data_IF_263307111979
#
_entry.id   IF_263307111979
#
_cell.length_a   1.000
_cell.length_b   1.000
_cell.length_c   1.000
_cell.angle_alpha   90.00
_cell.angle_beta   90.00
_cell.angle_gamma   90.00
#
_symmetry.space_group_name_H-M   'P 1'
#
loop_
_entity.id
_entity.type
_entity.pdbx_description
1 polymer ?
#
# COMPACT_ATOMS: atom_id res chain seq x y z
N UNK A 1 -22.69 -21.62 -13.70
CA UNK A 1 -22.59 -21.33 -15.09
C UNK A 1 -24.30 -22.48 -15.51
N UNK A 2 -24.60 -23.64 -15.13
CA UNK A 2 -25.90 -24.12 -15.53
C UNK A 2 -27.44 -23.00 -15.14
N UNK A 3 -27.37 -22.13 -14.71
CA UNK A 3 -28.32 -21.09 -13.87
C UNK A 3 -28.39 -20.22 -15.55
N UNK A 4 -27.35 -20.14 -16.28
CA UNK A 4 -27.07 -19.23 -17.36
C UNK A 4 -27.71 -20.06 -18.76
N UNK A 5 -28.79 -20.79 -18.16
CA UNK A 5 -29.19 -21.63 -19.54
C UNK A 5 -30.40 -21.15 -19.70
N UNK A 6 -31.32 -21.06 -20.38
CA UNK A 6 -32.06 -20.68 -20.78
C UNK A 6 -32.98 -18.91 -20.58
N UNK A 7 -33.55 -18.61 -21.35
CA UNK A 7 -34.08 -17.48 -21.15
C UNK A 7 -35.54 -17.07 -20.34
N UNK A 8 -35.44 -16.85 -18.95
CA UNK A 8 -37.30 -16.63 -18.61
C UNK A 8 -38.04 -15.39 -19.48
N UNK A 9 -39.29 -15.90 -19.57
CA UNK A 9 -40.23 -15.40 -20.32
C UNK A 9 -40.27 -15.71 -21.97
N UNK A 10 -39.29 -16.29 -22.18
CA UNK A 10 -39.02 -16.60 -23.82
C UNK A 10 -38.97 -18.35 -24.33
N UNK A 11 -38.43 -18.63 -23.20
CA UNK A 11 -37.93 -20.16 -23.40
C UNK A 11 -39.17 -21.00 -22.42
N UNK A 12 -39.37 -22.44 -22.98
CA UNK A 12 -40.20 -23.36 -22.13
C UNK A 12 -39.35 -24.55 -21.80
N UNK A 13 -37.73 -24.51 -22.26
CA UNK A 13 -37.32 -25.53 -21.43
C UNK A 13 -35.62 -25.02 -21.79
N UNK A 14 -34.53 -25.45 -20.72
CA UNK A 14 -33.32 -25.71 -21.44
C UNK A 14 -32.42 -26.43 -20.84
N UNK A 15 -31.56 -26.84 -21.82
CA UNK A 15 -30.64 -27.96 -21.91
C UNK A 15 -29.37 -27.24 -21.71
N UNK A 16 -28.47 -27.58 -20.19
CA UNK A 16 -26.75 -27.25 -19.94
C UNK A 16 -26.65 -28.70 -20.52
N UNK A 17 -25.28 -28.63 -21.30
CA UNK A 17 -25.03 -30.37 -21.30
C UNK A 17 -22.92 -30.01 -20.49
N UNK A 18 -22.85 -31.11 -19.32
CA UNK A 18 -21.83 -30.61 -18.77
C UNK A 18 -20.97 -31.52 -19.11
N UNK A 19 -19.37 -31.64 -19.66
CA UNK A 19 -18.62 -32.59 -19.90
C UNK A 19 -17.66 -32.31 -19.15
N UNK A 20 -17.29 -33.87 -18.62
CA UNK A 20 -16.44 -33.76 -17.03
C UNK A 20 -15.94 -35.68 -17.64
N UNK A 21 -14.49 -35.18 -16.41
CA UNK A 21 -13.66 -36.65 -16.59
C UNK A 21 -14.69 -37.67 -15.59
N UNK A 22 -14.85 -39.28 -16.23
CA UNK A 22 -15.58 -39.87 -15.80
C UNK A 22 -15.33 -40.46 -14.40
N UNK A 23 -14.47 -39.80 -13.53
CA UNK A 23 -13.96 -40.55 -12.20
C UNK A 23 -15.11 -39.05 -11.21
N UNK A 24 -15.42 -37.85 -11.94
CA UNK A 24 -16.37 -36.93 -11.25
C UNK A 24 -17.56 -36.92 -11.67
N UNK A 25 -17.87 -37.43 -12.89
CA UNK A 25 -19.63 -38.13 -12.99
C UNK A 25 -20.76 -38.14 -12.03
N UNK A 26 -20.18 -39.31 -11.16
CA UNK A 26 -21.08 -39.51 -9.84
C UNK A 26 -21.36 -38.45 -8.57
N UNK A 27 -19.86 -37.83 -8.86
CA UNK A 27 -19.89 -36.52 -7.77
C UNK A 27 -21.29 -35.44 -8.40
N UNK A 28 -20.47 -34.65 -9.91
CA UNK A 28 -21.56 -33.96 -10.44
C UNK A 28 -23.08 -34.28 -10.32
N UNK A 29 -23.12 -35.38 -10.70
CA UNK A 29 -24.72 -36.13 -11.32
C UNK A 29 -25.13 -35.89 -9.58
N UNK A 30 -24.90 -36.30 -8.50
CA UNK A 30 -25.47 -36.24 -7.33
C UNK A 30 -25.51 -35.27 -6.69
N UNK A 31 -24.90 -34.20 -6.93
CA UNK A 31 -25.00 -32.53 -6.52
C UNK A 31 -25.63 -31.42 -7.72
N UNK A 32 -25.75 -32.13 -8.87
CA UNK A 32 -27.31 -31.58 -9.89
C UNK A 32 -28.86 -31.51 -8.87
N UNK A 33 -28.76 -32.43 -8.46
CA UNK A 33 -30.57 -33.12 -7.85
C UNK A 33 -30.24 -32.97 -6.22
N UNK A 34 -29.17 -33.11 -5.93
CA UNK A 34 -28.90 -33.20 -4.29
C UNK A 34 -28.48 -31.82 -3.81
N UNK A 35 -29.01 -30.90 -2.26
CA UNK A 35 -28.15 -29.40 -2.63
C UNK A 35 -26.28 -29.93 -2.13
N UNK A 36 -25.57 -29.20 -2.45
CA UNK A 36 -24.35 -29.65 -1.98
C UNK A 36 -24.19 -29.15 -0.23
N UNK A 37 -23.79 -29.80 0.50
CA UNK A 37 -23.35 -29.65 1.76
C UNK A 37 -22.34 -28.25 2.39
N UNK A 38 -22.83 -27.25 2.67
CA UNK A 38 -21.92 -26.14 2.90
C UNK A 38 -21.15 -26.15 3.99
N UNK A 39 -20.05 -26.46 4.64
CA UNK A 39 -18.91 -26.00 5.81
C UNK A 39 -18.55 -24.83 5.73
N UNK A 40 -18.40 -24.48 6.76
CA UNK A 40 -17.36 -23.08 7.32
C UNK A 40 -15.74 -23.64 7.27
N UNK A 41 -15.22 -22.71 6.83
CA UNK A 41 -13.99 -22.33 6.68
C UNK A 41 -13.52 -20.98 7.45
N UNK A 42 -14.20 -20.98 8.38
CA UNK A 42 -13.53 -20.03 9.62
C UNK A 42 -12.30 -19.80 10.37
N UNK A 43 -12.20 -21.61 10.33
CA UNK A 43 -10.81 -21.31 11.56
C UNK A 43 -9.51 -20.97 11.16
N UNK A 44 -9.15 -20.87 9.46
CA UNK A 44 -7.83 -20.36 8.97
C UNK A 44 -7.69 -19.47 8.90
N UNK A 45 -9.06 -17.99 9.09
CA UNK A 45 -8.79 -16.87 9.26
C UNK A 45 -9.69 -16.26 10.42
N UNK A 46 -9.77 -17.22 11.56
CA UNK A 46 -10.44 -17.05 12.80
C UNK A 46 -9.56 -15.99 13.74
N UNK A 47 -8.43 -16.08 13.86
CA UNK A 47 -6.93 -14.93 14.18
C UNK A 47 -7.44 -13.96 14.08
N UNK A 48 -7.91 -13.40 12.67
CA UNK A 48 -7.56 -11.77 11.67
C UNK A 48 -9.54 -11.44 12.50
N UNK A 49 -10.36 -11.85 12.49
CA UNK A 49 -11.20 -11.67 13.23
C UNK A 49 -11.36 -11.75 14.39
N UNK A 50 -10.67 -12.46 15.20
CA UNK A 50 -10.28 -12.35 16.56
C UNK A 50 -9.92 -10.93 16.94
N UNK A 51 -8.83 -10.89 16.43
CA UNK A 51 -7.92 -9.53 16.41
C UNK A 51 -8.79 -8.09 16.23
N UNK A 52 -9.50 -8.49 14.73
CA UNK A 52 -9.98 -7.12 14.54
C UNK A 52 -11.64 -7.48 15.66
N UNK A 53 -12.42 -7.69 16.80
CA UNK A 53 -13.06 -7.51 17.72
C UNK A 53 -12.37 -6.78 18.86
N UNK A 54 -11.30 -7.38 19.00
CA UNK A 54 -10.61 -7.24 20.32
C UNK A 54 -10.00 -5.36 19.96
N UNK A 55 -9.49 -5.11 18.80
CA UNK A 55 -9.31 -4.04 18.55
C UNK A 55 -10.69 -2.80 18.31
N UNK A 56 -11.88 -3.61 17.95
CA UNK A 56 -12.83 -2.68 18.45
C UNK A 56 -13.31 -2.51 19.76
N UNK A 57 -12.91 -3.23 20.35
CA UNK A 57 -13.16 -3.38 21.83
C UNK A 57 -14.13 -4.06 22.04
N UNK A 58 -15.12 -5.19 21.66
CA UNK A 58 -16.12 -5.50 21.68
C UNK A 58 -15.47 -7.18 22.52
N UNK A 59 -14.05 -7.44 22.22
CA UNK A 59 -13.12 -9.24 22.95
C UNK A 59 -12.43 -7.93 23.81
N UNK A 60 -12.47 -8.78 25.38
CA UNK A 60 -11.43 -8.47 26.14
C UNK A 60 -10.79 -9.65 27.16
N UNK A 61 -11.50 -10.92 26.98
CA UNK A 61 -11.47 -12.07 27.70
C UNK A 61 -11.39 -13.06 26.36
N UNK A 62 -10.70 -14.05 27.27
CA UNK A 62 -10.69 -16.07 26.15
C UNK A 62 -12.10 -16.33 26.76
N UNK A 63 -12.74 -15.78 27.51
CA UNK A 63 -14.62 -16.01 27.68
C UNK A 63 -15.03 -15.29 26.44
N UNK A 64 -15.50 -14.22 26.33
CA UNK A 64 -15.67 -13.60 25.44
C UNK A 64 -15.38 -13.85 23.29
N UNK A 65 -14.25 -14.63 23.29
CA UNK A 65 -13.67 -15.43 22.25
C UNK A 65 -14.71 -16.56 21.83
N UNK A 66 -15.50 -17.11 23.62
CA UNK A 66 -15.89 -18.24 23.21
C UNK A 66 -17.21 -17.77 22.95
N UNK A 67 -17.65 -17.04 23.32
CA UNK A 67 -19.01 -16.20 22.99
C UNK A 67 -19.08 -15.45 21.75
N UNK A 68 -18.06 -14.94 21.04
CA UNK A 68 -17.72 -14.67 19.53
C UNK A 68 -18.30 -16.11 18.77
N UNK A 69 -17.62 -17.22 18.72
CA UNK A 69 -17.56 -18.00 17.96
C UNK A 69 -18.71 -19.23 18.19
N UNK A 70 -19.35 -18.67 19.15
CA UNK A 70 -21.01 -19.59 19.45
C UNK A 70 -21.75 -18.72 18.77
N UNK A 71 -21.49 -17.82 17.94
CA UNK A 71 -22.59 -16.87 17.27
C UNK A 71 -22.13 -17.35 15.86
N UNK A 72 -21.58 -18.25 15.58
CA UNK A 72 -21.01 -18.19 14.08
C UNK A 72 -21.64 -19.28 13.27
N UNK A 73 -21.52 -19.25 11.85
CA UNK A 73 -21.62 -20.17 11.44
C UNK A 73 -20.99 -21.45 11.66
N UNK A 74 -19.51 -22.04 11.85
CA UNK A 74 -18.87 -22.42 12.18
C UNK A 74 -19.15 -23.29 13.00
N UNK A 75 -19.67 -22.56 14.68
CA UNK A 75 -20.20 -23.64 15.86
C UNK A 75 -21.14 -24.19 15.48
N UNK A 76 -22.63 -23.32 15.01
CA UNK A 76 -23.17 -24.38 14.16
C UNK A 76 -23.13 -25.65 13.50
N UNK A 77 -21.97 -25.80 12.56
CA UNK A 77 -21.47 -26.43 11.89
C UNK A 77 -20.30 -27.49 12.68
N UNK A 78 -19.89 -27.05 13.28
CA UNK A 78 -18.94 -27.59 14.34
C UNK A 78 -19.88 -28.96 14.84
N UNK A 79 -21.10 -28.56 15.70
CA UNK A 79 -21.98 -29.86 16.31
C UNK A 79 -22.77 -30.56 15.48
N UNK A 80 -22.98 -30.24 14.36
CA UNK A 80 -23.89 -30.93 13.01
C UNK A 80 -22.60 -31.82 12.58
N UNK A 81 -21.56 -31.79 12.27
CA UNK A 81 -20.72 -32.67 11.59
C UNK A 81 -19.31 -32.38 12.31
N UNK A 82 -19.10 -32.75 13.20
CA UNK A 82 -17.66 -32.99 14.04
C UNK A 82 -16.87 -33.13 13.36
N UNK A 83 -16.90 -34.51 12.56
CA UNK A 83 -15.61 -34.84 11.91
C UNK A 83 -14.89 -34.51 10.88
N UNK A 84 -16.17 -33.78 10.39
CA UNK A 84 -15.42 -32.87 9.28
C UNK A 84 -14.51 -31.89 9.87
N UNK A 85 -14.19 -31.19 10.90
CA UNK A 85 -13.15 -30.41 11.38
C UNK A 85 -12.99 -31.18 12.11
N UNK A 86 -12.07 -32.47 11.98
CA UNK A 86 -11.22 -33.70 12.92
C UNK A 86 -11.28 -33.91 14.25
N UNK A 87 -12.94 -33.78 14.48
CA UNK A 87 -13.25 -34.18 15.87
C UNK A 87 -14.27 -35.73 15.28
N UNK A 88 -13.34 -36.69 16.16
CA UNK A 88 -14.31 -37.60 15.76
C UNK A 88 -14.83 -38.55 17.27
N UNK A 89 -14.50 -37.98 17.91
CA UNK A 89 -15.60 -38.23 19.43
C UNK A 89 -16.54 -36.97 19.65
N UNK A 90 -17.34 -37.19 19.78
CA UNK A 90 -18.83 -36.10 19.68
C UNK A 90 -19.23 -36.21 21.25
N UNK A 91 -18.49 -36.59 22.42
CA UNK A 91 -18.79 -35.94 23.64
C UNK A 91 -18.69 -35.10 23.76
N UNK A 92 -19.57 -34.30 24.92
CA UNK A 92 -19.84 -32.85 25.11
C UNK A 92 -18.39 -31.87 25.89
N UNK A 93 -17.99 -33.06 26.76
CA UNK A 93 -16.58 -32.79 26.87
C UNK A 93 -15.44 -32.65 25.94
N UNK A 94 -15.19 -33.35 24.96
CA UNK A 94 -14.26 -33.25 24.04
C UNK A 94 -14.47 -32.65 22.87
N UNK A 95 -15.78 -31.81 22.86
CA UNK A 95 -16.14 -30.88 21.95
C UNK A 95 -15.96 -29.07 22.97
N UNK A 96 -15.73 -29.37 23.77
CA UNK A 96 -15.61 -28.30 24.82
C UNK A 96 -13.84 -27.92 24.65
N UNK A 97 -13.09 -29.61 24.94
CA UNK A 97 -11.95 -29.34 24.54
C UNK A 97 -11.63 -28.37 23.81
N UNK A 98 -11.60 -29.06 22.44
CA UNK A 98 -11.61 -28.17 21.08
C UNK A 98 -11.75 -27.11 20.55
N UNK A 99 -12.71 -26.58 21.16
CA UNK A 99 -12.76 -25.28 20.98
C UNK A 99 -12.35 -24.27 21.81
N UNK A 100 -11.74 -24.89 23.56
CA UNK A 100 -10.50 -24.51 24.49
C UNK A 100 -9.38 -24.60 23.61
N UNK A 101 -8.82 -25.41 22.93
CA UNK A 101 -7.46 -25.49 22.14
C UNK A 101 -7.92 -25.00 21.46
N UNK A 102 -8.65 -24.69 20.10
CA UNK A 102 -8.87 -23.65 18.86
C UNK A 102 -8.31 -22.00 19.71
N UNK A 103 -9.03 -22.08 20.56
CA UNK A 103 -8.78 -19.90 21.17
C UNK A 103 -7.60 -19.98 21.83
N UNK A 104 -6.89 -21.13 22.40
CA UNK A 104 -5.49 -21.36 22.54
C UNK A 104 -4.72 -20.89 21.72
N UNK A 105 -5.00 -21.85 21.01
CA UNK A 105 -4.28 -21.49 19.28
C UNK A 105 -4.30 -20.21 18.55
N UNK A 106 -5.51 -19.68 18.85
CA UNK A 106 -5.54 -18.54 18.11
C UNK A 106 -5.50 -17.37 18.84
N UNK A 107 -5.26 -16.93 20.34
CA UNK A 107 -4.45 -16.28 21.19
C UNK A 107 -3.17 -16.38 20.98
N UNK A 108 -2.31 -17.44 21.05
CA UNK A 108 -1.17 -17.84 20.65
C UNK A 108 -0.87 -16.93 19.45
N UNK A 109 -1.03 -17.45 18.14
CA UNK A 109 -0.71 -16.71 17.07
C UNK A 109 -0.88 -15.57 16.92
N UNK A 110 -2.16 -14.78 17.57
CA UNK A 110 -2.10 -13.28 17.75
C UNK A 110 -0.87 -13.20 18.54
N UNK A 111 -0.70 -13.25 19.96
CA UNK A 111 0.54 -12.97 20.64
C UNK A 111 1.88 -13.16 19.78
N UNK A 112 2.30 -14.23 19.58
CA UNK A 112 3.41 -14.38 18.30
C UNK A 112 3.61 -13.44 17.30
N UNK A 113 2.56 -12.80 16.66
CA UNK A 113 2.41 -11.90 15.56
C UNK A 113 2.55 -10.13 15.82
N UNK A 114 2.44 -10.35 17.62
CA UNK A 114 2.47 -8.88 18.27
C UNK A 114 1.38 -7.84 17.97
N UNK A 115 -0.14 -8.89 17.58
CA UNK A 115 -1.13 -8.18 17.60
C UNK A 115 -1.67 -7.73 18.47
N UNK A 116 -1.46 -8.69 19.83
CA UNK A 116 -2.23 -8.74 21.68
C UNK A 116 -1.65 -8.91 22.27
N UNK A 117 -1.40 -8.43 23.50
CA UNK A 117 -0.97 -8.42 24.49
C UNK A 117 -1.71 -9.17 25.82
N UNK A 118 -1.46 -9.84 26.42
CA UNK A 118 -1.97 -10.62 27.42
C UNK A 118 -1.72 -9.99 28.78
N UNK A 119 -2.54 -9.54 29.62
CA UNK A 119 -2.05 -8.70 30.44
C UNK A 119 -2.09 -9.54 32.01
N UNK A 120 -1.26 -10.02 32.63
CA UNK A 120 -1.27 -10.95 33.93
C UNK A 120 -1.19 -10.49 35.13
N UNK A 121 -1.39 -9.44 35.04
CA UNK A 121 -1.26 -8.59 36.48
C UNK A 121 -2.37 -9.07 37.50
N UNK A 122 -1.93 -9.00 38.99
CA UNK A 122 -2.78 -9.83 39.63
C UNK A 122 -4.18 -8.69 40.32
N UNK A 123 -5.18 -8.76 39.18
CA UNK A 123 -6.20 -7.37 39.41
C UNK A 123 -7.02 -8.25 39.23
N UNK A 124 -8.14 -8.39 39.79
CA UNK A 124 -9.88 -9.07 40.07
C UNK A 124 -10.25 -9.59 38.13
N UNK A 125 -9.56 -9.27 37.27
CA UNK A 125 -9.97 -10.24 35.72
C UNK A 125 -8.00 -10.70 35.54
N UNK A 126 -8.17 -11.43 36.14
CA UNK A 126 -6.96 -12.70 35.15
C UNK A 126 -6.94 -13.02 33.91
N UNK A 127 -6.40 -12.87 33.14
CA UNK A 127 -6.22 -12.89 31.51
C UNK A 127 -6.87 -11.90 30.69
N UNK A 128 -7.00 -10.29 31.00
CA UNK A 128 -7.58 -9.39 29.85
C UNK A 128 -6.68 -9.50 28.32
N UNK A 129 -7.03 -9.04 27.52
CA UNK A 129 -6.56 -9.16 26.15
C UNK A 129 -6.96 -7.63 26.15
N UNK A 130 -5.70 -7.52 25.50
CA UNK A 130 -5.60 -6.31 24.93
C UNK A 130 -5.02 -5.91 23.50
N UNK A 131 -5.57 -5.19 22.30
CA UNK A 131 -5.19 -4.92 21.08
C UNK A 131 -4.07 -3.80 21.12
N UNK A 132 -2.27 -4.86 20.70
CA UNK A 132 -1.53 -3.73 20.58
C UNK A 132 -1.77 -2.75 19.39
N UNK A 133 -0.43 -1.54 18.98
CA UNK A 133 -0.70 -0.94 18.14
C UNK A 133 -0.76 -1.55 16.68
N UNK A 134 0.42 -2.61 16.68
CA UNK A 134 0.65 -4.05 15.77
C UNK A 134 -0.57 -4.29 15.05
N UNK A 135 -1.35 -4.87 16.12
CA UNK A 135 -2.62 -5.38 15.68
C UNK A 135 -3.98 -4.47 15.55
N UNK A 136 -3.73 -3.19 15.97
CA UNK A 136 -4.60 -1.91 15.43
C UNK A 136 -4.34 -1.74 13.89
N UNK A 137 -2.70 -1.67 13.20
CA UNK A 137 -2.23 -1.60 12.04
C UNK A 137 -3.13 -2.48 11.31
N UNK A 138 -3.32 -3.94 11.75
CA UNK A 138 -3.40 -4.96 10.53
C UNK A 138 -5.25 -4.68 10.56
N UNK A 139 -5.82 -4.20 11.39
CA UNK A 139 -7.20 -4.12 11.31
C UNK A 139 -7.53 -3.02 10.48
N UNK A 140 -6.51 -1.13 10.76
CA UNK A 140 -6.45 -0.68 9.70
C UNK A 140 -6.72 -0.69 8.26
N UNK A 141 -5.67 -1.75 7.83
CA UNK A 141 -5.19 -2.05 6.69
C UNK A 141 -6.18 -2.66 6.00
N UNK A 142 -6.79 -3.65 6.67
CA UNK A 142 -7.08 -5.21 6.56
C UNK A 142 -6.41 -6.16 6.22
N UNK A 143 -5.04 -6.30 7.03
CA UNK A 143 -4.45 -7.12 6.58
C UNK A 143 -3.86 -8.31 7.21
N UNK A 144 -3.68 -9.36 6.81
CA UNK A 144 -3.66 -10.51 7.94
C UNK A 144 -3.01 -10.69 9.17
N UNK A 145 -2.61 -10.97 9.87
CA UNK A 145 -1.87 -10.93 11.04
C UNK A 145 -0.32 -11.68 11.00
N UNK A 146 -0.31 -12.40 10.25
CA UNK A 146 1.04 -13.04 9.61
C UNK A 146 1.58 -11.67 8.99
N UNK A 147 1.18 -10.87 7.93
CA UNK A 147 2.08 -9.96 7.53
C UNK A 147 2.48 -9.04 8.31
N UNK A 148 1.87 -8.61 9.44
CA UNK A 148 2.45 -7.93 10.80
C UNK A 148 3.23 -8.81 10.89
N UNK A 149 3.14 -9.57 11.28
CA UNK A 149 4.54 -10.53 11.76
C UNK A 149 5.67 -10.75 10.87
N UNK A 150 5.14 -10.93 9.35
CA UNK A 150 6.59 -10.86 8.58
C UNK A 150 6.99 -9.80 8.23
N UNK A 151 6.26 -8.51 8.32
CA UNK A 151 6.97 -7.41 8.41
C UNK A 151 7.94 -6.72 9.49
N UNK A 152 7.15 -7.05 10.24
CA UNK A 152 8.35 -6.96 11.91
C UNK A 152 9.74 -8.19 11.74
N UNK A 153 9.80 -8.86 10.84
CA UNK A 153 10.73 -9.44 11.05
C UNK A 153 11.51 -9.16 9.95
N UNK A 154 11.42 -9.09 8.83
CA UNK A 154 11.73 -8.27 7.89
C UNK A 154 12.38 -7.00 6.86
N UNK A 155 11.30 -6.21 7.71
CA UNK A 155 12.24 -4.39 7.84
C UNK A 155 13.12 -4.42 8.26
N UNK A 156 13.81 -3.60 7.90
CA UNK A 156 15.39 -3.13 8.74
C UNK A 156 15.29 -1.40 8.96
N UNK A 157 15.76 -1.06 9.72
CA UNK A 157 16.36 0.83 9.30
C UNK A 157 16.72 1.64 8.25
N UNK A 158 17.30 0.75 7.52
CA UNK A 158 18.32 1.00 6.51
C UNK A 158 17.98 0.18 5.15
N UNK A 159 16.62 -0.32 4.82
CA UNK A 159 16.20 -0.70 3.95
C UNK A 159 16.50 -0.34 2.53
N UNK A 160 17.31 -0.78 1.53
CA UNK A 160 16.84 -0.06 0.18
C UNK A 160 15.51 -0.74 -0.81
N UNK A 161 15.50 -0.16 -1.59
CA UNK A 161 14.25 -0.44 -2.60
C UNK A 161 14.35 -1.28 -3.06
N UNK A 162 15.23 -1.80 -3.81
CA UNK A 162 14.78 -3.67 -4.15
C UNK A 162 14.96 -4.47 -3.15
N UNK A 163 15.17 -4.43 -1.50
CA UNK A 163 14.84 -5.00 -0.42
C UNK A 163 13.80 -4.66 -0.35
N UNK A 164 13.21 -3.16 0.12
CA UNK A 164 12.00 -3.49 0.21
C UNK A 164 10.58 -3.60 -0.90
N UNK A 165 11.20 -3.82 -2.27
CA UNK A 165 10.42 -4.24 -3.41
C UNK A 165 10.24 -6.37 -2.87
N UNK A 166 11.48 -6.66 -2.50
CA UNK A 166 10.97 -7.72 -2.23
C UNK A 166 10.38 -8.01 -0.85
N UNK A 167 10.61 -7.71 -0.12
CA UNK A 167 9.65 -7.54 1.32
C UNK A 167 8.21 -7.56 0.78
N UNK A 168 7.45 -6.46 -0.06
CA UNK A 168 6.32 -6.09 -0.59
C UNK A 168 5.67 -7.22 -0.86
N UNK A 169 6.62 -7.65 -1.99
CA UNK A 169 6.27 -8.81 -2.93
C UNK A 169 6.11 -10.49 -2.19
N UNK A 170 6.90 -10.96 -0.95
CA UNK A 170 6.79 -11.60 -0.09
C UNK A 170 5.70 -11.98 1.16
N UNK A 171 5.04 -10.56 1.29
CA UNK A 171 3.84 -10.47 1.99
C UNK A 171 2.82 -12.30 1.96
N UNK A 172 1.97 -12.52 2.83
CA UNK A 172 0.94 -13.21 2.67
C UNK A 172 0.15 -12.85 1.93
N UNK A 173 -0.50 -11.93 1.38
CA UNK A 173 -1.51 -11.37 0.54
C UNK A 173 -1.32 -11.59 -0.83
N UNK A 174 -0.17 -11.80 -0.85
CA UNK A 174 0.07 -12.43 -2.12
C UNK A 174 0.63 -14.22 -2.66
N UNK A 175 -0.10 -14.50 -1.72
CA UNK A 175 0.23 -16.06 -1.53
C UNK A 175 -0.87 -16.76 -2.14
N UNK A 176 -2.05 -16.00 -2.74
CA UNK A 176 -2.68 -16.73 -3.83
C UNK A 176 -3.07 -15.78 -5.00
N UNK A 177 -1.87 -15.03 -5.35
CA UNK A 177 -1.53 -14.69 -7.04
C UNK A 177 -1.78 -15.94 -7.86
N UNK A 178 -2.58 -16.33 -8.79
CA UNK A 178 -2.55 -17.61 -9.28
C UNK A 178 -1.50 -18.12 -10.03
N UNK A 179 -0.84 -19.14 -10.40
CA UNK A 179 0.29 -19.61 -11.04
C UNK A 179 -0.42 -20.75 -12.14
N UNK A 180 -0.82 -20.22 -13.29
CA UNK A 180 -1.23 -21.26 -14.10
C UNK A 180 -0.39 -22.41 -14.80
N UNK A 181 -0.94 -23.28 -15.33
CA UNK A 181 0.19 -24.55 -16.08
C UNK A 181 0.74 -23.72 -16.73
N UNK A 182 2.12 -24.03 -17.05
CA UNK A 182 3.11 -23.66 -18.12
C UNK A 182 3.75 -22.33 -17.65
N UNK A 183 3.15 -21.32 -16.74
CA UNK A 183 3.48 -20.03 -16.55
C UNK A 183 4.78 -20.08 -15.83
N UNK A 184 5.42 -21.31 -14.93
CA UNK A 184 6.53 -20.87 -15.26
C UNK A 184 7.80 -21.20 -15.97
N UNK A 185 7.50 -21.68 -17.48
CA UNK A 185 8.16 -21.32 -18.47
C UNK A 185 8.19 -19.41 -18.73
N UNK A 186 6.80 -19.04 -18.56
CA UNK A 186 6.57 -17.55 -18.95
C UNK A 186 7.17 -16.69 -18.42
N UNK A 187 7.04 -16.74 -16.68
CA UNK A 187 7.88 -16.05 -15.93
C UNK A 187 9.44 -16.28 -16.11
N UNK A 188 10.23 -17.61 -16.18
CA UNK A 188 11.54 -17.66 -16.67
C UNK A 188 11.51 -16.67 -17.94
N UNK A 189 10.96 -16.78 -19.27
CA UNK A 189 10.79 -16.14 -20.12
C UNK A 189 11.01 -14.02 -19.84
N UNK A 190 10.35 -14.06 -18.94
CA UNK A 190 9.63 -11.97 -18.65
C UNK A 190 10.94 -12.29 -17.76
N UNK A 191 11.56 -12.97 -16.82
CA UNK A 191 12.34 -12.21 -16.09
C UNK A 191 13.78 -12.17 -16.61
N UNK A 192 13.78 -12.41 -18.02
CA UNK A 192 14.99 -11.88 -18.83
C UNK A 192 15.01 -10.41 -19.46
N UNK A 193 13.63 -10.02 -19.26
CA UNK A 193 14.00 -8.92 -19.44
C UNK A 193 13.76 -7.65 -17.98
N UNK A 194 13.61 -7.85 -17.13
CA UNK A 194 13.67 -7.54 -15.86
C UNK A 194 15.18 -7.75 -15.20
N UNK A 195 15.48 -6.75 -14.41
CA UNK A 195 16.17 -5.83 -13.64
C UNK A 195 16.75 -6.89 -12.27
N UNK A 196 15.59 -7.65 -11.58
CA UNK A 196 16.13 -8.46 -10.62
C UNK A 196 15.14 -9.50 -11.00
N UNK A 197 16.58 -10.64 -10.73
CA UNK A 197 16.70 -12.24 -11.47
C UNK A 197 16.38 -13.00 -9.91
N UNK A 198 15.71 -14.08 -10.33
CA UNK A 198 15.48 -15.34 -9.41
C UNK A 198 16.14 -16.45 -9.69
N UNK A 199 16.26 -17.64 -9.08
CA UNK A 199 16.00 -19.31 -9.52
C UNK A 199 14.92 -19.07 -10.10
N UNK A 200 15.06 -19.99 -10.96
CA UNK A 200 14.19 -20.86 -12.33
C UNK A 200 13.67 -21.53 -11.35
N UNK A 201 13.76 -22.13 -10.41
CA UNK A 201 13.48 -23.49 -9.19
C UNK A 201 12.28 -22.89 -8.88
N UNK A 202 12.52 -21.47 -8.78
CA UNK A 202 11.13 -21.11 -7.80
C UNK A 202 9.92 -20.06 -8.66
N UNK A 203 10.05 -20.36 -9.72
CA UNK A 203 8.99 -19.56 -10.67
C UNK A 203 6.76 -20.17 -10.66
N UNK A 204 7.26 -21.54 -10.19
CA UNK A 204 5.65 -21.74 -10.06
C UNK A 204 5.22 -20.84 -8.80
N UNK A 205 5.97 -19.75 -7.97
CA UNK A 205 5.76 -19.31 -6.81
C UNK A 205 5.13 -18.08 -6.82
N UNK A 206 3.40 -18.13 -6.18
CA UNK A 206 3.04 -16.70 -6.20
C UNK A 206 4.19 -15.37 -6.25
N UNK A 207 5.14 -15.45 -5.12
CA UNK A 207 5.19 -14.14 -4.18
C UNK A 207 6.41 -13.73 -5.88
N UNK A 208 7.19 -15.10 -6.86
CA UNK A 208 7.80 -14.72 -7.77
C UNK A 208 7.15 -13.54 -8.22
N UNK A 209 6.00 -15.00 -8.92
CA UNK A 209 4.99 -13.73 -10.07
C UNK A 209 4.84 -11.96 -9.61
N UNK A 210 4.30 -12.15 -8.63
CA UNK A 210 4.05 -10.72 -7.96
C UNK A 210 5.10 -10.07 -8.17
N UNK A 211 6.35 -10.14 -7.66
CA UNK A 211 7.63 -9.38 -7.92
C UNK A 211 7.72 -9.30 -9.29
N UNK A 212 8.01 -10.36 -10.44
CA UNK A 212 7.88 -10.08 -11.77
C UNK A 212 6.75 -9.36 -12.37
N UNK A 213 5.52 -9.30 -11.78
CA UNK A 213 4.71 -8.43 -12.30
C UNK A 213 4.48 -6.66 -12.20
N UNK A 214 5.31 -6.49 -10.92
CA UNK A 214 5.66 -5.11 -10.56
C UNK A 214 7.13 -4.97 -11.08
N UNK A 215 7.79 -4.93 -11.59
CA UNK A 215 8.76 -4.91 -12.10
C UNK A 215 8.17 -4.70 -13.49
N UNK A 216 7.35 -5.70 -14.36
CA UNK A 216 7.41 -5.13 -15.50
C UNK A 216 6.31 -4.16 -15.69
N UNK A 217 5.82 -3.51 -14.40
CA UNK A 217 4.61 -2.34 -14.38
C UNK A 217 5.52 -1.31 -14.22
N UNK A 218 6.89 -1.67 -13.40
CA UNK A 218 7.83 -0.19 -13.16
C UNK A 218 8.50 -0.27 -14.86
N UNK A 219 9.18 -1.65 -15.76
CA UNK A 219 9.23 -1.51 -17.14
C UNK A 219 8.29 -0.73 -18.07
N UNK A 220 7.44 -1.00 -17.50
CA UNK A 220 5.60 -0.90 -18.66
C UNK A 220 5.75 -1.81 -19.65
N UNK A 221 6.12 -3.02 -19.72
CA UNK A 221 6.30 -4.22 -20.61
C UNK A 221 5.21 -4.23 -21.38
N UNK A 222 4.65 -4.79 -22.16
CA UNK A 222 3.95 -5.12 -22.67
C UNK A 222 2.93 -6.65 -21.98
N UNK A 223 2.07 -6.66 -21.26
CA UNK A 223 1.50 -7.81 -20.72
C UNK A 223 0.63 -8.85 -21.74
N UNK A 224 0.43 -10.05 -21.75
CA UNK A 224 -0.77 -10.79 -21.80
C UNK A 224 -1.89 -10.39 -21.20
N UNK A 225 -2.88 -10.73 -21.52
CA UNK A 225 -4.45 -10.41 -20.51
C UNK A 225 -4.26 -11.17 -19.42
N UNK A 226 -3.90 -12.38 -19.04
CA UNK A 226 -4.25 -13.05 -17.73
C UNK A 226 -3.41 -12.14 -16.92
N UNK A 227 -1.78 -11.99 -17.21
CA UNK A 227 -0.71 -10.96 -16.82
C UNK A 227 -1.21 -9.88 -15.98
N UNK A 228 -2.36 -9.25 -17.20
CA UNK A 228 -2.82 -7.76 -16.69
C UNK A 228 -3.62 -7.80 -15.62
N UNK A 229 -4.53 -8.59 -15.72
CA UNK A 229 -5.36 -9.31 -14.71
C UNK A 229 -4.69 -9.75 -13.16
N UNK A 230 -3.63 -9.96 -13.47
CA UNK A 230 -2.78 -10.38 -11.57
C UNK A 230 -2.31 -9.50 -11.51
N UNK A 231 -1.49 -8.34 -12.63
CA UNK A 231 -0.87 -7.23 -11.80
C UNK A 231 -2.15 -6.10 -11.30
N UNK A 232 -3.23 -6.49 -12.38
CA UNK A 232 -4.31 -5.23 -11.54
C UNK A 232 -4.64 -5.88 -10.10
N UNK A 233 -4.82 -7.15 -9.86
CA UNK A 233 -4.88 -7.70 -8.19
C UNK A 233 -3.72 -7.28 -7.57
N UNK A 234 -2.40 -7.90 -7.86
CA UNK A 234 -1.10 -7.03 -6.85
C UNK A 234 -0.99 -5.71 -7.31
N UNK A 235 -1.44 -4.38 -7.95
CA UNK A 235 -1.72 -3.06 -7.63
C UNK A 235 -2.51 -2.97 -6.24
N UNK A 236 -3.90 -3.25 -6.65
CA UNK A 236 -5.23 -3.21 -5.63
C UNK A 236 -4.48 -3.40 -4.31
N UNK A 237 -3.68 -4.25 -3.85
CA UNK A 237 -3.53 -4.85 -2.65
C UNK A 237 -1.97 -3.55 -2.03
N UNK A 238 -0.86 -3.40 -2.82
CA UNK A 238 0.01 -3.00 -2.59
C UNK A 238 -0.23 -1.50 -1.65
N UNK A 239 -1.08 -0.92 -2.36
CA UNK A 239 -0.66 0.56 -1.58
C UNK A 239 -1.16 0.41 0.26
N UNK A 240 -2.41 -0.51 0.79
CA UNK A 240 -2.62 -1.13 2.04
C UNK A 240 -1.10 -1.60 2.89
N UNK A 241 -0.83 -2.38 2.28
CA UNK A 241 0.76 -2.66 2.09
C UNK A 241 1.64 -1.66 2.42
N UNK A 242 2.22 -0.69 1.74
CA UNK A 242 2.83 0.29 1.87
C UNK A 242 3.04 0.98 2.71
N UNK A 243 1.32 1.47 3.15
CA UNK A 243 1.15 2.27 4.17
C UNK A 243 1.19 1.77 5.35
N UNK A 244 0.79 0.32 5.54
CA UNK A 244 1.26 -0.49 6.89
C UNK A 244 2.76 -0.57 7.14
N UNK A 245 3.42 -1.07 5.90
CA UNK A 245 4.87 -0.77 6.12
C UNK A 245 5.71 0.56 6.77
N UNK A 246 5.25 1.99 5.91
CA UNK A 246 5.21 3.11 6.52
C UNK A 246 5.13 3.23 8.27
N UNK A 247 3.90 2.42 8.24
CA UNK A 247 3.16 2.71 9.82
C UNK A 247 4.35 2.18 10.79
N UNK A 248 4.84 0.83 10.81
CA UNK A 248 5.66 0.08 11.33
C UNK A 248 6.94 1.20 11.36
N UNK A 249 7.81 1.59 10.10
CA UNK A 249 8.79 2.58 10.06
C UNK A 249 8.47 3.71 11.40
N UNK A 250 7.77 4.64 10.98
CA UNK A 250 7.28 5.28 11.95
C UNK A 250 7.19 5.32 13.65
N UNK A 251 6.47 3.97 14.10
CA UNK A 251 6.84 3.09 15.06
C UNK A 251 8.47 2.76 16.16
N UNK A 252 9.06 2.30 14.83
CA UNK A 252 10.27 1.62 15.20
C UNK A 252 11.18 3.27 14.73
N UNK A 253 10.85 4.59 14.67
CA UNK A 253 11.36 5.59 13.82
C UNK A 253 12.72 5.36 13.23
N UNK A 254 12.26 4.53 11.81
CA UNK A 254 13.45 4.18 10.71
C UNK A 254 12.92 5.55 9.76
N UNK A 255 13.91 6.47 9.32
CA UNK A 255 13.99 7.39 8.58
C UNK A 255 14.23 6.80 7.31
N UNK A 256 15.60 6.00 7.15
CA UNK A 256 15.57 6.18 5.78
C UNK A 256 14.89 5.19 5.17
N UNK A 257 14.19 4.16 5.66
CA UNK A 257 13.17 3.09 5.38
C UNK A 257 12.27 3.88 4.99
N UNK A 258 11.10 4.68 5.62
CA UNK A 258 10.03 5.62 5.56
C UNK A 258 10.16 6.18 4.23
N UNK A 259 11.42 7.16 4.16
CA UNK A 259 11.39 7.57 2.86
C UNK A 259 11.45 6.75 1.84
N UNK A 260 12.60 5.32 1.59
CA UNK A 260 12.49 4.56 0.14
C UNK A 260 11.23 3.90 0.01
N UNK A 261 10.36 3.69 1.25
CA UNK A 261 9.37 2.79 0.59
C UNK A 261 8.00 4.47 0.71
N UNK A 262 8.03 5.33 0.56
CA UNK A 262 7.23 6.14 0.23
C UNK A 262 7.53 6.39 -1.67
N UNK A 263 9.20 6.57 -1.61
CA UNK A 263 9.23 5.86 -3.35
C UNK A 263 8.94 4.98 -3.75
N UNK A 264 8.79 4.34 -3.21
CA UNK A 264 8.72 2.61 -3.91
C UNK A 264 6.93 2.88 -3.81
N UNK A 265 6.10 3.43 -3.12
CA UNK A 265 4.98 4.00 -3.42
C UNK A 265 4.67 4.93 -4.95
N UNK A 266 5.55 5.84 -5.29
CA UNK A 266 5.14 6.96 -6.01
C UNK A 266 5.37 5.78 -6.93
N UNK A 267 6.38 5.10 -7.31
CA UNK A 267 6.93 3.95 -8.55
C UNK A 267 5.53 3.08 -8.84
N UNK A 268 5.06 2.46 -8.01
CA UNK A 268 4.18 1.92 -7.72
C UNK A 268 2.79 2.09 -8.54
N UNK A 269 2.61 3.76 -7.97
CA UNK A 269 1.29 4.79 -8.43
C UNK A 269 2.07 5.53 -10.58
N UNK A 270 3.31 5.50 -10.29
CA UNK A 270 3.96 6.45 -11.25
C UNK A 270 4.12 5.38 -12.48
N UNK A 271 4.00 4.09 -12.24
CA UNK A 271 5.11 2.66 -12.92
C UNK A 271 6.15 3.29 -13.76
N UNK A 272 7.07 3.20 -13.09
CA UNK A 272 8.44 3.60 -13.15
C UNK A 272 9.20 3.71 -12.52
N UNK A 273 10.15 3.14 -12.90
CA UNK A 273 11.68 3.44 -11.71
C UNK A 273 12.33 4.92 -11.12
N UNK A 274 12.84 4.26 -10.04
CA UNK A 274 12.96 5.67 -9.36
C UNK A 274 14.36 6.39 -9.96
N UNK A 275 14.87 5.90 -10.67
CA UNK A 275 16.35 6.26 -11.25
C UNK A 275 15.91 6.61 -12.96
N UNK A 276 15.02 5.87 -13.64
CA UNK A 276 14.33 6.63 -14.77
C UNK A 276 14.03 8.01 -14.94
N UNK A 277 14.32 8.86 -16.51
CA UNK A 277 13.92 9.67 -16.54
C UNK A 277 12.72 10.74 -16.31
N UNK A 278 12.90 11.58 -15.12
CA UNK A 278 11.49 12.36 -14.34
C UNK A 278 10.30 12.61 -15.52
N UNK A 279 10.17 12.81 -16.48
CA UNK A 279 9.69 13.07 -17.79
C UNK A 279 9.18 11.51 -18.09
N UNK A 280 9.45 10.48 -18.27
CA UNK A 280 9.02 9.39 -18.30
C UNK A 280 7.49 8.91 -18.01
N UNK A 281 7.21 10.13 -16.29
CA UNK A 281 5.92 9.91 -15.94
C UNK A 281 4.91 10.68 -16.72
N UNK A 282 5.36 11.56 -17.47
CA UNK A 282 3.98 12.06 -18.86
C UNK A 282 3.60 10.88 -19.47
N UNK A 283 2.29 11.03 -20.23
CA UNK A 283 1.63 9.95 -20.99
C UNK A 283 2.03 9.81 -22.38
N UNK A 284 2.80 9.30 -22.68
CA UNK A 284 3.21 8.83 -24.47
C UNK A 284 4.50 9.23 -24.19
N UNK A 285 5.39 9.36 -23.92
CA UNK A 285 6.86 10.27 -23.96
C UNK A 285 7.67 8.77 -24.08
N UNK A 286 8.86 8.58 -24.81
CA UNK A 286 9.57 7.09 -24.61
C UNK A 286 10.96 7.87 -24.21
N UNK A 287 12.47 6.95 -23.55
CA UNK A 287 13.42 7.49 -23.55
C UNK A 287 13.76 8.23 -24.51
N UNK A 288 14.14 8.12 -25.60
CA UNK A 288 14.74 9.35 -26.71
C UNK A 288 14.12 10.73 -26.56
N UNK A 289 12.39 10.66 -26.37
CA UNK A 289 12.22 11.79 -26.74
C UNK A 289 12.05 12.75 -25.67
N UNK A 290 11.94 12.18 -23.89
CA UNK A 290 12.69 12.96 -22.98
C UNK A 290 13.79 13.36 -23.20
N UNK A 291 15.04 12.14 -23.58
CA UNK A 291 16.19 12.73 -23.43
C UNK A 291 17.05 14.24 -24.58
N UNK A 292 15.86 13.92 -25.55
CA UNK A 292 15.50 15.37 -26.69
C UNK A 292 14.93 16.21 -25.94
N UNK A 293 14.38 16.63 -25.03
CA UNK A 293 13.85 17.20 -24.16
C UNK A 293 14.70 17.89 -23.09
N UNK A 294 14.70 16.76 -22.66
CA UNK A 294 16.34 17.90 -21.67
C UNK A 294 17.42 16.31 -21.11
N UNK A 295 18.59 16.21 -21.10
CA UNK A 295 19.29 15.24 -20.49
C UNK A 295 18.61 14.44 -18.90
N UNK A 296 18.36 15.86 -18.19
CA UNK A 296 17.93 15.56 -16.61
C UNK A 296 16.93 16.70 -15.71
N UNK A 297 15.74 16.40 -17.49
CA UNK A 297 14.73 17.69 -17.00
C UNK A 297 13.77 16.88 -16.10
N UNK A 298 13.38 18.05 -15.41
CA UNK A 298 11.90 17.46 -14.06
C UNK A 298 10.79 18.62 -14.89
N UNK A 299 9.97 17.80 -13.96
CA UNK A 299 8.54 18.33 -15.02
C UNK A 299 7.79 19.59 -14.09
N UNK A 300 8.57 20.26 -13.12
CA UNK A 300 8.58 21.65 -12.56
C UNK A 300 9.35 22.53 -13.71
N UNK A 301 10.82 22.24 -13.96
CA UNK A 301 11.64 23.01 -14.80
C UNK A 301 10.91 22.84 -16.21
N UNK A 302 10.27 22.01 -17.27
CA UNK A 302 9.64 22.15 -17.87
C UNK A 302 7.99 22.68 -18.07
N UNK A 303 7.58 22.86 -16.79
CA UNK A 303 6.79 24.11 -16.65
C UNK A 303 7.22 25.46 -16.79
N UNK A 304 8.06 25.67 -15.81
CA UNK A 304 8.55 26.84 -15.96
C UNK A 304 9.13 27.27 -17.26
N UNK A 305 9.66 26.83 -18.06
CA UNK A 305 10.24 26.73 -19.60
C UNK A 305 9.15 26.55 -20.42
N UNK A 306 7.79 26.42 -20.37
CA UNK A 306 6.64 26.43 -20.78
C UNK A 306 5.74 27.53 -20.66
N UNK A 307 6.33 28.37 -19.45
CA UNK A 307 5.56 29.82 -18.84
C UNK A 307 4.27 29.16 -18.05
N UNK A 308 4.45 28.21 -17.78
CA UNK A 308 3.07 27.69 -17.04
C UNK A 308 3.33 28.60 -16.02
N UNK A 309 2.43 29.34 -15.72
CA UNK A 309 2.38 30.39 -14.79
C UNK A 309 0.94 29.39 -13.30
N UNK A 310 1.71 29.79 -12.10
CA UNK A 310 0.62 29.38 -11.07
C UNK A 310 -0.45 29.78 -11.02
N UNK A 311 -0.40 31.11 -11.38
CA UNK A 311 -1.86 32.05 -11.03
C UNK A 311 -2.87 32.04 -11.66
N UNK A 312 -2.43 31.94 -13.39
CA UNK A 312 -3.21 32.13 -14.43
C UNK A 312 -2.81 31.31 -15.87
N UNK A 313 -2.79 29.97 -15.24
CA UNK A 313 -2.86 28.84 -16.53
C UNK A 313 -3.28 29.59 -17.61
N UNK A 314 -3.55 29.92 -19.10
CA UNK A 314 -4.36 29.82 -20.63
C UNK A 314 -4.02 28.38 -20.95
N UNK A 315 -4.45 27.36 -20.56
CA UNK A 315 -4.15 26.13 -21.19
C UNK A 315 -4.31 26.47 -22.75
N UNK A 316 -4.77 27.08 -23.19
CA UNK A 316 -4.96 27.08 -25.40
C UNK A 316 -4.07 27.65 -25.52
N UNK A 317 -3.49 28.88 -24.87
CA UNK A 317 -2.28 29.74 -24.84
C UNK A 317 -0.90 28.42 -25.40
N UNK A 318 -0.19 27.84 -24.02
CA UNK A 318 0.58 27.16 -23.81
C UNK A 318 0.92 26.23 -24.22
N UNK A 319 -0.56 25.19 -24.91
CA UNK A 319 -0.73 24.80 -25.63
C UNK A 319 -0.38 24.85 -27.52
N UNK A 320 -0.79 26.10 -27.70
CA UNK A 320 -0.81 26.42 -28.98
C UNK A 320 0.70 27.07 -29.37
N UNK A 321 1.56 27.27 -28.27
CA UNK A 321 2.94 28.13 -27.76
C UNK A 321 3.77 26.58 -28.20
N UNK A 322 3.95 25.76 -27.76
CA UNK A 322 4.51 24.53 -26.90
C UNK A 322 4.16 23.71 -27.81
N UNK A 323 2.95 23.45 -28.74
CA UNK A 323 2.95 22.41 -29.56
C UNK A 323 3.69 21.76 -30.64
N UNK A 324 4.27 23.31 -31.78
CA UNK A 324 5.15 22.95 -32.87
C UNK A 324 6.67 22.53 -32.28
N UNK A 325 7.37 23.25 -30.81
CA UNK A 325 8.15 22.33 -29.95
C UNK A 325 7.93 21.65 -29.67
N UNK A 326 6.92 20.82 -29.33
CA UNK A 326 7.23 19.25 -28.95
C UNK A 326 6.94 18.30 -30.20
N UNK A 327 6.37 18.34 -31.27
CA UNK A 327 6.58 17.71 -32.70
C UNK A 327 7.73 17.53 -32.98
N UNK A 328 8.20 19.12 -33.24
CA UNK A 328 9.70 19.19 -33.76
C UNK A 328 10.89 18.64 -33.57
N UNK A 329 10.30 17.88 -32.39
CA UNK A 329 11.57 17.21 -31.27
C UNK A 329 11.25 15.76 -30.77
N UNK A 330 9.96 15.57 -31.14
CA UNK A 330 9.36 14.19 -30.85
C UNK A 330 8.53 13.55 -32.10
N UNK A 331 8.46 12.26 -32.06
CA UNK A 331 7.45 11.49 -32.90
C UNK A 331 5.86 11.43 -32.76
N UNK A 332 5.43 12.01 -31.53
CA UNK A 332 4.05 12.00 -31.72
C UNK A 332 3.24 12.74 -31.92
N UNK A 333 2.37 12.16 -32.32
CA UNK A 333 0.79 12.74 -32.99
C UNK A 333 0.18 13.77 -32.09
N UNK A 334 -0.12 15.35 -32.85
CA UNK A 334 -0.86 16.01 -32.51
C UNK A 334 -1.75 16.10 -30.98
N UNK A 335 -2.34 15.16 -31.16
CA UNK A 335 -3.43 14.55 -30.23
C UNK A 335 -2.61 13.85 -28.86
N UNK A 336 -1.84 13.19 -28.80
CA UNK A 336 -0.48 12.45 -28.30
C UNK A 336 0.24 14.09 -27.64
N UNK A 337 0.77 14.76 -28.09
CA UNK A 337 1.62 15.82 -28.14
C UNK A 337 0.67 16.99 -26.98
N UNK A 338 -0.68 17.06 -27.70
CA UNK A 338 -1.68 18.14 -26.98
C UNK A 338 -1.61 18.03 -25.64
N UNK A 339 -2.03 15.88 -25.07
CA UNK A 339 -2.22 15.92 -24.14
C UNK A 339 -0.83 15.26 -23.18
N UNK A 340 0.40 15.82 -23.32
CA UNK A 340 1.62 15.58 -22.36
C UNK A 340 1.46 16.86 -22.32
N UNK A 341 1.14 18.04 -23.40
CA UNK A 341 1.35 19.27 -22.83
C UNK A 341 0.14 19.66 -21.55
N UNK A 342 -1.00 19.01 -22.05
CA UNK A 342 -1.86 18.96 -20.87
C UNK A 342 -1.75 18.34 -19.61
N UNK A 343 -1.04 17.16 -19.66
CA UNK A 343 -0.88 16.48 -18.29
C UNK A 343 0.80 17.28 -17.42
N UNK A 344 1.38 17.97 -18.21
CA UNK A 344 2.20 19.05 -17.47
C UNK A 344 1.68 20.50 -17.24
N UNK A 345 0.24 20.60 -17.66
CA UNK A 345 -0.66 22.07 -17.15
C UNK A 345 -1.00 21.76 -15.46
N UNK A 346 -0.80 20.19 -15.95
CA UNK A 346 -2.39 19.90 -14.59
C UNK A 346 -1.33 18.84 -13.26
N UNK A 347 0.08 19.19 -13.71
CA UNK A 347 0.77 18.36 -12.87
C UNK A 347 1.12 19.27 -11.56
N UNK A 348 0.95 18.52 -10.20
CA UNK A 348 0.83 19.90 -9.48
C UNK A 348 2.24 20.08 -8.71
N UNK A 349 2.77 21.45 -8.56
CA UNK A 349 4.17 21.84 -7.61
C UNK A 349 3.00 22.34 -6.47
N UNK A 350 3.92 21.99 -5.48
CA UNK A 350 3.79 22.55 -4.35
C UNK A 350 5.31 23.58 -4.00
N UNK A 351 4.85 24.28 -3.66
CA UNK A 351 5.89 25.42 -2.56
C UNK A 351 5.72 25.68 -1.32
N UNK A 352 7.00 25.85 -0.94
CA UNK A 352 6.83 26.24 0.86
C UNK A 352 7.11 27.75 0.71
N UNK A 353 6.08 28.58 1.41
CA UNK A 353 6.58 30.18 1.18
C UNK A 353 6.95 29.79 2.90
N UNK A 354 6.85 29.18 3.70
CA UNK A 354 7.31 29.59 5.33
C UNK A 354 7.52 28.18 5.96
N UNK A 355 8.20 28.02 6.65
CA UNK A 355 9.03 26.87 7.33
C UNK A 355 9.71 27.79 8.35
N UNK A 356 9.02 27.34 9.82
CA UNK A 356 9.25 28.18 11.26
C UNK A 356 8.83 26.94 11.98
N UNK A 357 10.15 26.68 12.84
CA UNK A 357 9.91 25.73 14.44
C UNK A 357 9.32 26.14 15.54
N UNK A 358 8.13 26.44 16.18
CA UNK A 358 7.66 27.46 17.13
C UNK A 358 7.42 26.54 18.73
N UNK A 359 8.26 27.29 19.86
CA UNK A 359 8.02 26.76 20.61
C UNK A 359 6.36 26.73 21.15
N UNK A 360 6.25 25.77 22.56
CA UNK A 360 5.06 25.17 22.51
C UNK A 360 4.18 26.78 23.44
N UNK A 361 4.61 27.73 23.34
CA UNK A 361 4.31 29.25 23.47
C UNK A 361 3.75 30.55 22.73
N UNK A 362 4.25 29.72 21.03
CA UNK A 362 3.66 30.23 20.07
C UNK A 362 4.88 31.54 19.19
N UNK A 363 5.88 31.92 20.87
CA UNK A 363 6.60 32.38 19.95
C UNK A 363 8.06 31.96 19.07
N UNK A 364 8.24 32.91 18.57
CA UNK A 364 9.40 32.48 17.05
C UNK A 364 10.67 32.56 17.89
N UNK A 365 11.21 31.42 18.26
CA UNK A 365 12.49 31.36 18.68
C UNK A 365 13.25 31.30 18.04
N UNK A 366 13.63 32.80 18.02
CA UNK A 366 14.78 33.54 17.06
C UNK A 366 16.29 33.15 17.31
N UNK A 367 16.42 31.90 18.31
CA UNK A 367 17.58 31.08 18.45
C UNK A 367 17.95 30.21 18.23
N UNK A 368 18.48 29.37 17.42
CA UNK A 368 18.71 28.41 16.98
C UNK A 368 18.88 27.15 18.10
N UNK A 369 18.40 27.55 19.39
CA UNK A 369 18.47 27.06 20.83
C UNK A 369 17.56 26.10 21.03
N UNK A 370 17.24 24.80 21.05
CA UNK A 370 16.21 23.94 21.44
C UNK A 370 16.39 22.78 22.54
N UNK A 371 15.31 22.65 23.31
CA UNK A 371 15.87 21.57 24.40
C UNK A 371 15.08 19.89 24.16
N UNK A 372 16.19 19.21 24.53
CA UNK A 372 16.25 18.14 24.16
C UNK A 372 15.41 17.29 25.07
N UNK A 373 14.43 16.74 23.97
CA UNK A 373 12.88 16.26 24.17
C UNK A 373 11.83 16.71 24.60
N UNK A 374 11.52 18.05 24.39
CA UNK A 374 10.52 19.51 24.37
C UNK A 374 10.07 18.65 22.84
N UNK A 375 8.60 19.04 22.81
CA UNK A 375 7.91 18.96 21.87
C UNK A 375 7.71 20.19 20.81
N UNK A 376 8.23 20.62 19.81
CA UNK A 376 7.84 22.23 19.33
C UNK A 376 6.37 21.59 18.32
N UNK A 377 6.46 22.82 17.69
CA UNK A 377 5.35 22.92 16.33
C UNK A 377 6.22 23.34 15.33
N UNK A 378 6.04 22.45 14.04
CA UNK A 378 6.43 23.37 12.93
C UNK A 378 5.85 23.62 11.71
N UNK A 379 5.40 24.77 11.92
CA UNK A 379 4.62 25.17 10.83
C UNK A 379 5.08 25.87 9.45
N UNK A 380 4.53 24.77 8.56
CA UNK A 380 4.82 25.03 7.22
C UNK A 380 3.73 25.65 6.75
N UNK A 381 3.89 26.58 5.60
CA UNK A 381 3.14 27.33 4.71
C UNK A 381 3.58 26.74 3.53
N UNK A 382 2.32 26.27 2.97
CA UNK A 382 2.20 25.44 1.32
C UNK A 382 1.59 26.39 0.20
N UNK A 383 2.09 26.60 -0.75
CA UNK A 383 1.32 26.53 -1.93
C UNK A 383 0.82 26.14 -3.06
N UNK A 384 0.10 25.40 -3.56
CA UNK A 384 -0.19 24.74 -5.13
C UNK A 384 0.02 26.02 -6.02
N UNK A 385 0.64 25.41 -6.84
CA UNK A 385 0.65 25.79 -8.20
C UNK A 385 0.01 25.31 -9.32
N UNK A 386 -0.87 26.43 -9.96
CA UNK A 386 -1.40 25.51 -11.61
C UNK A 386 -2.64 24.81 -11.43
N UNK A 387 -3.49 24.15 -10.04
CA UNK A 387 -4.23 23.60 -10.00
C UNK A 387 -5.53 24.73 -9.43
N UNK A 388 -6.61 24.56 -10.16
CA UNK A 388 -8.14 25.23 -9.86
C UNK A 388 -8.85 23.87 -9.65
N UNK A 389 -8.85 23.69 -8.32
CA UNK A 389 -10.00 22.81 -7.51
C UNK A 389 -9.45 21.48 -7.07
N UNK A 390 -9.84 21.24 -5.28
CA UNK A 390 -9.51 20.45 -5.13
C UNK A 390 -9.18 19.25 -5.46
N UNK A 391 -10.67 18.97 -6.35
CA UNK A 391 -11.11 17.36 -6.70
C UNK A 391 -10.58 17.18 -8.38
N UNK A 392 -9.18 17.67 -8.69
CA UNK A 392 -8.40 17.24 -9.76
C UNK A 392 -7.85 15.67 -10.01
N UNK A 393 -7.95 14.99 -10.44
CA UNK A 393 -7.36 13.96 -11.28
C UNK A 393 -5.87 13.85 -11.21
N UNK A 394 -4.72 13.24 -10.45
CA UNK A 394 -3.23 12.90 -10.65
C UNK A 394 -3.36 12.12 -11.87
N UNK A 395 -2.94 12.68 -12.91
CA UNK A 395 -2.10 11.93 -14.14
C UNK A 395 -1.28 10.66 -13.75
N UNK A 396 -1.61 9.83 -13.90
CA UNK A 396 -1.34 8.55 -13.48
C UNK A 396 -1.28 7.70 -15.12
N UNK A 397 -0.64 7.26 -16.45
CA UNK A 397 -1.48 6.72 -17.05
C UNK A 397 -1.60 5.31 -17.10
N UNK A 398 -0.38 4.64 -15.97
CA UNK A 398 -0.98 3.48 -16.02
C UNK A 398 -1.01 2.50 -14.74
N UNK A 399 -1.74 3.87 -14.11
CA UNK A 399 -2.69 3.39 -12.74
C UNK A 399 -4.22 3.11 -13.36
N UNK A 400 -4.99 2.59 -12.58
CA UNK A 400 -6.51 1.90 -12.93
C UNK A 400 -7.42 2.61 -12.02
N UNK A 401 -6.94 3.15 -10.84
CA UNK A 401 -8.14 4.12 -10.44
C UNK A 401 -7.76 5.01 -10.02
N UNK A 402 -8.91 6.11 -9.86
CA UNK A 402 -8.98 7.45 -9.55
C UNK A 402 -7.71 7.89 -8.55
N UNK A 403 -7.56 8.71 -8.57
CA UNK A 403 -6.72 9.32 -7.43
C UNK A 403 -6.56 10.79 -7.57
N UNK A 404 -6.64 11.11 -6.26
CA UNK A 404 -6.27 13.14 -6.20
C UNK A 404 -4.70 12.89 -5.38
N UNK A 405 -3.79 13.87 -5.99
CA UNK A 405 -2.48 13.91 -5.28
C UNK A 405 -2.94 14.35 -4.09
N UNK A 406 -1.69 13.73 -3.11
CA UNK A 406 -1.50 13.86 -1.65
C UNK A 406 -0.05 14.14 -1.48
N UNK A 407 0.22 14.48 -0.25
CA UNK A 407 1.96 15.07 0.71
C UNK A 407 2.10 14.23 1.06
N UNK A 408 3.12 13.39 1.76
CA UNK A 408 3.64 13.32 3.05
C UNK A 408 4.35 14.24 3.69
N UNK A 409 4.64 14.61 4.84
CA UNK A 409 5.56 15.12 5.52
C UNK A 409 6.53 14.23 5.99
N UNK A 410 7.49 14.41 6.12
CA UNK A 410 8.76 13.07 7.09
C UNK A 410 9.54 13.84 7.44
N UNK A 411 9.61 14.14 9.00
CA UNK A 411 10.49 14.94 9.65
C UNK A 411 11.23 14.22 10.26
N UNK A 412 12.17 14.39 10.41
CA UNK A 412 13.91 13.34 10.71
C UNK A 412 15.07 13.56 11.23
N UNK A 413 16.07 13.19 11.94
CA UNK A 413 17.04 13.58 11.94
C UNK A 413 17.95 12.69 10.69
N UNK A 414 18.06 12.88 10.01
CA UNK A 414 18.82 12.48 8.40
C UNK A 414 20.06 11.59 8.93
N UNK A 415 21.02 12.58 10.03
CA UNK A 415 23.13 11.87 10.03
C UNK A 415 22.16 10.61 11.23
N UNK A 416 21.39 10.49 11.96
CA UNK A 416 21.10 9.19 13.13
C UNK A 416 20.00 8.46 12.39
N UNK A 417 19.13 8.49 10.87
CA UNK A 417 18.64 7.81 11.02
C UNK A 417 17.42 7.69 11.47
N UNK A 418 16.83 8.62 12.13
CA UNK A 418 15.93 8.71 13.37
C UNK A 418 14.90 9.56 12.76
N UNK A 419 13.16 9.12 12.79
CA UNK A 419 12.39 9.64 12.22
C UNK A 419 11.27 10.41 13.34
N UNK A 420 11.26 11.21 13.52
CA UNK A 420 10.56 12.39 14.51
C UNK A 420 9.07 12.15 14.30
N UNK A 421 8.60 12.56 12.94
CA UNK A 421 6.91 12.54 12.43
C UNK A 421 7.00 12.28 11.17
N UNK A 422 5.77 11.82 11.35
CA UNK A 422 5.21 11.43 9.64
C UNK A 422 3.46 12.01 9.72
N UNK A 423 3.35 12.75 8.55
CA UNK A 423 1.81 13.62 8.45
C UNK A 423 1.61 13.38 6.98
N UNK A 424 0.34 12.97 6.87
CA UNK A 424 -0.42 13.15 5.28
C UNK A 424 -1.25 14.58 5.14
N UNK A 425 -0.70 14.76 3.93
CA UNK A 425 -1.52 16.27 3.79
C UNK A 425 -2.67 15.85 2.28
N UNK A 426 -3.80 15.74 2.88
CA UNK A 426 -4.93 15.89 2.16
C UNK A 426 -5.04 16.65 0.72
N UNK A 427 -5.63 15.90 0.25
CA UNK A 427 -5.38 17.33 -1.54
C UNK A 427 -6.05 18.46 -1.07
N UNK A 428 -4.83 19.31 -2.00
CA UNK A 428 -5.76 20.86 -1.69
C UNK A 428 -5.22 22.00 -3.35
N UNK A 429 -5.88 23.08 -2.56
CA UNK A 429 -5.80 23.90 -3.79
C UNK A 429 -5.63 25.74 -2.97
N UNK A 430 -4.67 26.38 -3.66
CA UNK A 430 -3.79 27.64 -3.27
C UNK A 430 -3.17 27.51 -2.00
N UNK A 431 -3.32 28.09 -1.09
CA UNK A 431 -2.82 28.48 -0.06
C UNK A 431 -2.95 27.27 1.50
N UNK A 432 -2.20 26.56 1.86
CA UNK A 432 -2.20 26.02 3.18
C UNK A 432 -1.61 26.18 4.10
N UNK A 433 -1.77 26.32 5.40
CA UNK A 433 -1.12 26.23 6.15
C UNK A 433 -1.05 24.79 7.25
N UNK A 434 0.02 23.65 7.67
CA UNK A 434 0.27 23.07 8.21
C UNK A 434 0.79 23.40 9.84
N UNK A 435 0.42 22.61 10.38
CA UNK A 435 0.92 22.96 12.12
C UNK A 435 1.63 20.60 12.35
N UNK A 436 2.35 20.54 12.46
CA UNK A 436 3.24 19.08 12.80
C UNK A 436 3.64 19.01 14.41
N UNK A 437 3.61 18.27 15.43
CA UNK A 437 4.01 18.47 16.30
C UNK A 437 5.49 17.65 16.37
N UNK A 438 6.54 18.00 16.66
CA UNK A 438 7.71 17.36 16.65
C UNK A 438 8.57 17.55 17.60
N UNK A 439 8.62 15.93 18.62
CA UNK A 439 9.37 15.51 19.80
C UNK A 439 11.16 15.84 19.55
N UNK A 440 11.55 16.71 20.21
CA UNK A 440 13.32 16.39 19.61
C UNK A 440 13.65 14.93 20.55
N UNK A 441 15.03 14.91 19.82
CA UNK A 441 15.57 13.46 20.37
C UNK A 441 16.36 13.66 21.32
N UNK A 442 16.54 12.48 22.39
CA UNK A 442 17.15 12.99 23.75
C UNK A 442 18.73 12.77 23.82
N UNK A 443 19.03 13.91 22.58
CA UNK A 443 20.67 14.22 22.09
C UNK A 443 20.83 15.85 22.38
N UNK A 444 21.84 16.17 22.93
CA UNK A 444 22.87 17.41 23.23
C UNK A 444 23.56 17.54 21.66
N UNK A 445 23.76 18.98 21.22
CA UNK A 445 24.29 19.46 20.02
C UNK A 445 23.68 19.98 18.97
N UNK A 446 24.65 20.14 17.91
CA UNK A 446 24.19 20.73 16.71
C UNK A 446 24.04 19.77 15.90
N UNK A 447 22.63 19.77 15.39
CA UNK A 447 22.47 18.89 14.45
C UNK A 447 21.03 19.49 13.66
N UNK A 448 20.91 18.60 12.55
CA UNK A 448 19.76 19.66 11.53
C UNK A 448 18.45 18.39 11.84
N UNK A 449 17.14 19.07 11.63
CA UNK A 449 16.41 18.58 11.21
C UNK A 449 15.78 18.33 9.84
N UNK A 450 15.68 17.47 9.23
CA UNK A 450 15.37 17.49 7.93
C UNK A 450 13.78 17.02 7.63
N UNK A 451 13.08 18.24 7.07
CA UNK A 451 11.68 18.11 6.89
C UNK A 451 11.68 17.57 4.73
N UNK A 452 11.64 16.52 5.13
CA UNK A 452 10.80 15.86 3.58
C UNK A 452 9.67 15.97 3.25
N UNK A 453 8.94 17.05 2.29
CA UNK A 453 7.81 17.53 1.54
C UNK A 453 7.76 16.26 0.14
N UNK A 454 7.00 15.44 0.36
CA UNK A 454 6.73 14.12 -0.56
C UNK A 454 5.60 14.11 -1.54
N UNK A 455 5.46 13.52 -2.63
CA UNK A 455 4.04 13.70 -3.11
C UNK A 455 4.07 12.17 -2.41
N UNK A 456 2.41 11.31 -2.56
CA UNK A 456 2.63 10.10 -2.63
C UNK A 456 2.24 9.48 -3.60
N UNK A 457 2.23 10.11 -4.69
CA UNK A 457 2.21 9.28 -6.33
C UNK A 457 2.93 9.68 -7.47
N UNK A 458 3.94 11.16 -7.22
CA UNK A 458 4.74 11.40 -8.20
C UNK A 458 5.76 11.71 -7.72
N UNK A 459 6.50 10.67 -8.85
CA UNK A 459 8.64 10.83 -8.98
C UNK A 459 8.58 12.46 -8.83
N UNK A 460 9.92 12.25 -8.47
CA UNK A 460 10.68 13.51 -9.23
C UNK A 460 10.11 14.98 -8.82
N UNK A 461 9.04 15.33 -8.13
CA UNK A 461 8.85 16.37 -7.43
C UNK A 461 8.84 16.63 -5.37
N UNK A 462 9.37 15.94 -5.15
CA UNK A 462 10.11 15.79 -3.54
C UNK A 462 11.11 16.82 -3.37
N UNK A 463 10.88 17.52 -2.09
CA UNK A 463 11.48 18.93 -1.72
C UNK A 463 12.05 18.60 -0.66
N UNK A 464 13.32 18.52 -0.18
CA UNK A 464 14.40 18.41 0.97
C UNK A 464 14.56 19.63 1.79
N UNK A 465 13.91 20.41 2.65
CA UNK A 465 14.70 21.37 3.54
C UNK A 465 14.77 20.53 5.45
N UNK A 466 16.57 21.66 5.37
CA UNK A 466 17.26 21.21 6.38
C UNK A 466 16.90 22.73 7.85
N UNK A 467 17.19 22.77 8.55
CA UNK A 467 16.90 23.27 9.87
C UNK A 467 18.20 23.24 10.65
N UNK A 468 18.71 23.87 10.73
CA UNK A 468 19.93 23.86 11.88
C UNK A 468 19.10 23.93 13.52
N UNK A 469 19.43 23.26 14.19
CA UNK A 469 19.54 23.26 15.78
C UNK A 469 20.39 22.58 16.47
N UNK A 470 20.50 23.68 17.58
CA UNK A 470 21.11 23.36 18.93
C UNK A 470 20.46 22.66 20.05
N UNK A 471 20.62 21.57 20.25
CA UNK A 471 19.93 20.87 21.55
C UNK A 471 21.07 20.98 22.76
N UNK A 472 20.25 21.69 23.88
CA UNK A 472 20.68 21.98 24.85
C UNK A 472 20.37 20.71 25.85
#
# INVERSE_FOLDING_TARGET
MMGRAGRPQFDTSAVAIIYVQDAKKVFYKQFLYEPFPVESSLQPALANHVNAEICSGMIRSRQQVIEYISGTYFYRRLFANPCYYGLYDTSDESMLCFLSGIIDSVVQELVTSDCIVVNDEPSDDENELSCSVFGKLACVYYLQHQTIRFLLSELKDNSNIEELLRILTHVPEYSEIPVRHNEDLVNTDLQKLLRIRFSTSVMDSSHVKAHLLFQAHFTRLPLQTDYRTDLKSVLDQCMRILQAMRDICMIKKWFATAVNITVLQQMCYSARWYDDHPLLCLPHLSEDEAYKLGANMTVPELQDRWGVSPENIDREMVVRKNLKYLIDRSTLEETAAKEVIQAVCDWPIVSVNGLKLLSSGGYPDSSSKFQSGKTYRLVMTLRMAGRRGKNVPAVLPKWTKEKQASWLVLVGVKDRNHLLTMTQISPFAGERRIRVDVTMPNVKGRTHVNVFLMSDCYLGIDQEYAIPIDLE
#
